data_IF_306616552802
#
_entry.id   IF_306616552802
#
_cell.length_a   1.000
_cell.length_b   1.000
_cell.length_c   1.000
_cell.angle_alpha   90.00
_cell.angle_beta   90.00
_cell.angle_gamma   90.00
#
_symmetry.space_group_name_H-M   'P 1'
#
loop_
_entity.id
_entity.type
_entity.pdbx_description
1 polymer ?
#
# COMPACT_ATOMS: atom_id res chain seq x y z
N UNK A 1 -4.22 26.70 -16.97
CA UNK A 1 -4.48 26.83 -16.02
C UNK A 1 -3.11 26.07 -16.10
N UNK A 2 -2.14 27.34 -14.56
CA UNK A 2 -1.08 26.27 -14.18
C UNK A 2 -1.62 25.60 -12.80
N UNK A 3 -1.06 24.62 -12.93
CA UNK A 3 -1.31 23.67 -11.46
C UNK A 3 0.14 23.98 -10.95
N UNK A 4 -0.36 24.67 -8.99
CA UNK A 4 0.61 25.09 -8.15
C UNK A 4 0.79 23.31 -8.07
N UNK A 5 1.80 22.78 -7.48
CA UNK A 5 2.83 22.14 -7.20
C UNK A 5 1.89 21.36 -5.73
N UNK A 6 1.25 20.03 -5.54
CA UNK A 6 0.40 19.91 -4.57
C UNK A 6 1.32 19.62 -3.73
N UNK A 7 1.29 19.81 -2.17
CA UNK A 7 1.88 19.75 -0.84
C UNK A 7 2.36 17.94 -0.51
N UNK A 8 3.34 17.90 0.01
CA UNK A 8 2.93 16.46 0.55
C UNK A 8 1.95 15.70 1.45
N UNK A 9 1.31 16.48 1.74
CA UNK A 9 0.20 16.08 2.73
C UNK A 9 -1.08 15.89 1.75
N UNK A 10 -0.95 16.59 0.75
CA UNK A 10 -1.78 16.47 -0.64
C UNK A 10 -2.02 15.02 -1.54
N UNK A 11 -0.63 14.75 -1.10
CA UNK A 11 -0.04 13.81 -2.53
C UNK A 11 -0.45 12.15 -1.71
N UNK A 12 0.37 12.35 -0.39
CA UNK A 12 -0.08 11.53 0.34
C UNK A 12 -1.56 10.46 1.00
N UNK A 13 -2.24 11.98 1.17
CA UNK A 13 -3.70 11.58 1.11
C UNK A 13 -4.24 11.02 -0.07
N UNK A 14 -4.18 11.48 -1.43
CA UNK A 14 -4.45 11.32 -2.78
C UNK A 14 -4.27 9.42 -2.90
N UNK A 15 -3.08 9.47 -2.57
CA UNK A 15 -2.14 8.20 -2.98
C UNK A 15 -2.89 7.46 -2.15
N UNK A 16 -2.62 7.34 -0.74
CA UNK A 16 -3.78 6.62 0.68
C UNK A 16 -4.99 6.35 -0.08
N UNK A 17 -5.67 7.26 -0.70
CA UNK A 17 -6.90 7.19 -1.25
C UNK A 17 -7.65 5.86 -2.11
N UNK A 18 -6.62 6.48 -3.61
CA UNK A 18 -6.39 5.73 -4.62
C UNK A 18 -5.70 4.33 -4.42
N UNK A 19 -4.77 4.05 -3.75
CA UNK A 19 -4.05 3.14 -3.49
C UNK A 19 -5.37 1.87 -2.69
N UNK A 20 -5.91 2.36 -1.59
CA UNK A 20 -6.85 1.64 -0.81
C UNK A 20 -8.46 1.36 -1.65
N UNK A 21 -8.78 2.07 -2.45
CA UNK A 21 -9.58 2.19 -3.22
C UNK A 21 -9.46 0.75 -4.50
N UNK A 22 -8.33 1.15 -5.10
CA UNK A 22 -7.70 -0.03 -5.80
C UNK A 22 -7.87 -1.57 -5.57
N UNK A 23 -6.92 -1.59 -4.18
CA UNK A 23 -6.63 -2.82 -3.79
C UNK A 23 -8.40 -3.35 -3.30
N UNK A 24 -9.54 -2.73 -3.00
CA UNK A 24 -10.93 -3.12 -2.85
C UNK A 24 -11.45 -3.55 -4.18
N UNK A 25 -11.65 -2.79 -5.25
CA UNK A 25 -11.97 -2.99 -6.49
C UNK A 25 -11.58 -3.31 -7.38
N UNK A 26 -10.20 -3.79 -7.59
CA UNK A 26 -9.62 -3.74 -8.58
C UNK A 26 -7.84 -4.42 -8.18
N UNK A 27 -8.11 -4.91 -7.33
CA UNK A 27 -6.37 -5.51 -6.52
C UNK A 27 -5.27 -6.05 -7.66
N UNK A 28 -5.94 -6.86 -8.95
CA UNK A 28 -4.87 -6.91 -9.93
C UNK A 28 -3.81 -5.76 -10.71
N UNK A 29 -4.25 -4.85 -10.30
CA UNK A 29 -4.11 -3.79 -10.98
C UNK A 29 -3.34 -2.63 -9.72
N UNK A 30 -2.76 -2.96 -8.52
CA UNK A 30 -2.12 -2.28 -7.91
C UNK A 30 -1.01 -2.49 -8.19
N UNK A 31 0.04 -3.66 -8.43
CA UNK A 31 1.19 -3.42 -8.78
C UNK A 31 1.78 -1.79 -9.66
N UNK A 32 1.06 -1.66 -10.66
CA UNK A 32 0.92 -0.58 -11.61
C UNK A 32 1.44 0.71 -10.35
N UNK A 33 0.87 0.65 -9.31
CA UNK A 33 1.64 1.94 -8.37
C UNK A 33 3.35 2.12 -7.84
N UNK A 34 3.85 0.74 -8.67
CA UNK A 34 5.25 0.19 -7.98
C UNK A 34 5.99 0.49 -9.25
N UNK A 35 7.58 1.01 -9.26
CA UNK A 35 8.37 0.95 -10.14
C UNK A 35 9.10 -0.22 -10.21
N UNK A 36 10.31 0.16 -11.29
CA UNK A 36 11.14 -1.18 -11.68
C UNK A 36 12.21 -1.47 -10.17
N UNK A 37 12.40 -0.59 -9.47
CA UNK A 37 12.86 -1.23 -8.09
C UNK A 37 12.17 -0.52 -6.76
N UNK A 38 10.66 -0.86 -7.12
CA UNK A 38 10.33 -0.73 -5.84
C UNK A 38 10.37 -2.11 -5.04
N UNK A 39 10.03 -2.09 -3.73
CA UNK A 39 10.29 -3.24 -2.59
C UNK A 39 8.50 -3.36 -1.86
N UNK A 40 8.33 -4.30 -1.84
CA UNK A 40 6.62 -4.73 -1.53
C UNK A 40 6.82 -5.83 -0.38
N UNK A 41 6.22 -5.54 1.02
CA UNK A 41 5.81 -6.59 1.51
C UNK A 41 5.07 -6.14 2.74
N UNK A 42 3.75 -7.27 3.21
CA UNK A 42 2.13 -7.35 2.86
C UNK A 42 2.18 -8.18 4.57
N UNK A 43 2.81 -7.86 5.26
CA UNK A 43 2.87 -8.92 6.63
C UNK A 43 3.33 -10.34 6.64
N UNK A 44 2.73 -11.21 7.13
CA UNK A 44 2.47 -12.42 7.01
C UNK A 44 4.26 -13.10 7.67
N UNK A 45 3.96 -14.65 8.11
CA UNK A 45 4.99 -15.00 8.54
C UNK A 45 5.29 -16.17 7.94
N UNK A 46 6.39 -16.54 7.32
CA UNK A 46 7.21 -17.79 6.96
C UNK A 46 6.70 -19.23 7.74
N UNK A 47 7.12 -20.07 7.20
CA UNK A 47 7.01 -21.68 7.70
C UNK A 47 7.95 -21.86 9.11
N UNK A 48 8.73 -20.87 9.16
CA UNK A 48 9.67 -20.44 10.21
C UNK A 48 9.41 -19.66 11.62
N UNK A 49 8.40 -19.38 11.67
CA UNK A 49 7.30 -17.91 11.88
C UNK A 49 8.18 -16.94 11.28
N UNK A 50 9.30 -16.37 10.91
CA UNK A 50 9.66 -14.82 10.82
C UNK A 50 8.89 -14.43 10.24
N UNK A 51 9.00 -12.76 10.02
CA UNK A 51 8.22 -11.91 8.92
C UNK A 51 8.61 -12.43 7.30
N UNK A 52 7.41 -12.62 6.64
CA UNK A 52 7.77 -12.58 5.08
C UNK A 52 8.87 -11.24 4.88
N UNK A 53 9.73 -11.87 4.09
CA UNK A 53 10.79 -11.31 3.28
C UNK A 53 10.69 -10.24 1.92
N UNK A 54 10.36 -9.00 1.60
CA UNK A 54 10.10 -8.65 0.92
C UNK A 54 10.56 -8.59 -0.51
N UNK A 55 9.60 -8.90 -1.37
CA UNK A 55 9.98 -8.97 -2.92
C UNK A 55 10.19 -7.35 -3.19
N UNK A 56 10.86 -7.61 -4.74
CA UNK A 56 11.67 -7.08 -5.09
C UNK A 56 11.17 -6.79 -6.73
N UNK A 57 10.42 -5.19 -7.33
CA UNK A 57 10.25 -5.25 -8.57
C UNK A 57 8.76 -5.63 -9.17
N UNK A 58 8.24 -4.69 -10.29
CA UNK A 58 6.80 -4.56 -10.20
C UNK A 58 6.28 -6.15 -10.94
N UNK A 59 7.06 -6.81 -11.49
CA UNK A 59 6.61 -8.29 -11.70
C UNK A 59 6.44 -9.18 -10.38
N UNK A 60 7.28 -9.20 -10.14
CA UNK A 60 7.48 -9.51 -8.04
C UNK A 60 6.77 -8.95 -7.61
N UNK A 61 6.50 -7.95 -7.41
CA UNK A 61 5.33 -7.62 -6.33
C UNK A 61 3.43 -7.82 -7.23
N UNK A 62 3.28 -7.94 -8.82
CA UNK A 62 2.27 -8.31 -9.63
C UNK A 62 2.03 -9.70 -8.99
N UNK A 63 3.27 -11.10 -8.89
CA UNK A 63 2.72 -12.20 -8.17
C UNK A 63 2.60 -12.26 -7.13
N UNK A 64 2.89 -11.33 -6.19
CA UNK A 64 2.89 -11.09 -4.88
C UNK A 64 1.27 -10.94 -4.28
N UNK A 65 0.95 -9.55 -4.97
CA UNK A 65 -0.26 -9.37 -4.78
C UNK A 65 -1.57 -10.50 -5.20
N UNK A 66 -1.34 -10.75 -6.18
CA UNK A 66 -1.88 -11.49 -7.16
C UNK A 66 -2.09 -13.13 -5.98
N UNK A 67 -1.08 -13.43 -5.27
CA UNK A 67 -0.85 -14.66 -4.13
C UNK A 67 -1.70 -14.17 -3.02
N UNK A 68 -1.76 -12.97 -2.49
CA UNK A 68 -2.35 -12.65 -1.39
C UNK A 68 -4.33 -12.61 -1.41
N UNK A 69 -4.57 -13.44 -2.56
CA UNK A 69 -6.05 -13.27 -2.87
C UNK A 69 -6.69 -12.02 -2.23
N UNK A 70 -6.75 -10.66 -2.39
CA UNK A 70 -7.22 -9.76 -2.24
C UNK A 70 -8.85 -9.93 -3.07
N UNK A 71 -9.76 -10.11 -2.10
CA UNK A 71 -11.07 -9.72 -2.63
C UNK A 71 -11.86 -9.17 -1.20
N UNK A 72 -13.09 -8.55 -1.97
CA UNK A 72 -13.78 -7.53 -1.13
C UNK A 72 -12.88 -6.56 -0.22
N UNK A 73 -11.75 -6.39 -0.23
CA UNK A 73 -10.72 -5.87 0.59
C UNK A 73 -11.34 -4.31 1.56
N UNK A 74 -12.09 -4.55 2.71
CA UNK A 74 -12.23 -3.25 3.13
C UNK A 74 -11.06 -2.83 4.13
N UNK A 75 -10.91 -1.25 4.33
CA UNK A 75 -10.30 -0.66 5.01
C UNK A 75 -10.69 0.65 5.51
N UNK A 76 -10.22 0.69 7.05
CA UNK A 76 -10.74 1.52 7.73
C UNK A 76 -9.65 2.69 8.09
N UNK A 77 -9.00 3.87 7.45
CA UNK A 77 -7.77 4.47 7.42
C UNK A 77 -8.25 5.31 8.74
N UNK A 78 -6.86 5.17 10.03
CA UNK A 78 -7.59 6.37 10.96
C UNK A 78 -6.13 7.46 10.76
N UNK A 79 -5.21 6.97 10.56
CA UNK A 79 -4.08 7.97 10.09
C UNK A 79 -3.33 8.37 9.25
N UNK A 80 -3.13 9.22 8.55
CA UNK A 80 -2.22 9.54 7.01
C UNK A 80 -1.44 10.39 7.75
N UNK A 81 -0.19 10.48 7.88
CA UNK A 81 0.98 11.22 8.02
C UNK A 81 1.99 11.48 6.86
N UNK A 82 2.04 12.06 5.93
CA UNK A 82 2.72 12.76 5.11
C UNK A 82 4.05 13.92 4.70
N UNK A 83 5.27 13.53 4.79
CA UNK A 83 5.93 14.12 4.79
C UNK A 83 7.14 14.44 3.84
N UNK A 84 7.74 15.86 2.85
CA UNK A 84 8.55 15.50 2.03
C UNK A 84 9.91 14.80 2.45
N UNK A 85 10.71 14.17 1.56
CA UNK A 85 11.76 13.78 1.73
C UNK A 85 12.74 13.90 1.21
N UNK A 86 14.37 13.40 0.43
CA UNK A 86 15.20 13.97 -0.10
C UNK A 86 14.82 13.63 -1.71
N UNK A 87 15.51 14.63 -2.40
CA UNK A 87 14.83 14.02 -3.81
C UNK A 87 13.73 14.49 -3.81
N UNK A 88 12.72 15.29 -3.78
CA UNK A 88 11.67 15.42 -3.81
C UNK A 88 10.30 14.32 -3.88
N UNK A 89 10.91 13.35 -2.81
CA UNK A 89 10.19 12.28 -2.35
C UNK A 89 9.17 12.90 -1.30
N UNK A 90 8.15 11.66 -1.31
CA UNK A 90 7.00 12.12 0.11
C UNK A 90 7.10 10.84 0.98
N UNK A 91 7.29 10.77 2.24
CA UNK A 91 7.01 9.92 3.35
C UNK A 91 5.86 9.55 3.61
N UNK A 92 5.13 8.35 3.24
CA UNK A 92 3.37 8.36 4.14
C UNK A 92 3.88 7.72 4.88
N UNK A 93 3.19 7.76 6.15
CA UNK A 93 2.64 6.78 7.49
C UNK A 93 1.45 6.69 7.45
N UNK A 94 0.61 5.13 7.30
CA UNK A 94 -0.51 4.61 7.27
C UNK A 94 -0.97 3.96 8.26
N UNK A 95 -1.73 4.40 9.61
CA UNK A 95 -2.19 3.51 10.15
C UNK A 95 -3.76 3.37 10.03
N UNK A 96 -4.41 1.84 10.19
CA UNK A 96 -6.03 1.47 9.62
C UNK A 96 -6.02 0.05 10.07
N UNK A 97 -7.20 -0.31 9.70
CA UNK A 97 -7.60 -1.78 9.86
C UNK A 97 -7.82 -2.22 8.50
N UNK A 98 -7.43 -3.24 8.29
CA UNK A 98 -8.06 -4.13 7.35
C UNK A 98 -8.84 -5.05 6.94
N UNK A 99 -9.46 -5.69 6.27
CA UNK A 99 -10.29 -7.06 6.44
C UNK A 99 -10.46 -7.58 4.78
N UNK A 100 -10.07 -8.79 4.67
CA UNK A 100 -10.03 -9.46 3.59
C UNK A 100 -10.93 -10.00 3.67
N UNK A 101 -11.81 -10.63 2.26
CA UNK A 101 -13.04 -12.02 2.39
C UNK A 101 -13.67 -12.10 3.55
N UNK A 102 -14.36 -11.02 3.66
CA UNK A 102 -15.05 -10.82 5.11
C UNK A 102 -15.14 -11.39 6.47
N UNK A 103 -13.12 -11.66 6.43
CA UNK A 103 -12.29 -12.04 7.48
C UNK A 103 -12.34 -10.61 8.40
N UNK A 104 -12.29 -11.34 9.84
CA UNK A 104 -12.28 -10.07 11.22
C UNK A 104 -10.99 -8.82 10.66
N UNK A 105 -11.37 -7.81 11.06
CA UNK A 105 -10.66 -6.75 10.75
C UNK A 105 -9.22 -6.78 11.88
N UNK A 106 -7.99 -6.14 11.26
CA UNK A 106 -6.49 -6.55 11.94
C UNK A 106 -6.09 -4.99 11.57
N UNK A 107 -5.70 -4.32 12.14
CA UNK A 107 -4.59 -3.62 12.83
C UNK A 107 -3.60 -3.64 11.60
N UNK A 108 -3.12 -2.70 11.03
CA UNK A 108 -1.94 -2.41 10.80
C UNK A 108 -0.83 -1.27 10.59
N UNK A 109 0.19 -0.84 10.16
CA UNK A 109 1.21 0.06 10.59
C UNK A 109 1.88 -0.26 9.04
N UNK A 110 1.76 0.57 8.07
CA UNK A 110 2.63 1.01 6.93
C UNK A 110 3.49 2.19 6.46
N UNK A 111 4.30 1.76 5.89
CA UNK A 111 5.29 2.91 5.17
C UNK A 111 5.27 2.93 3.65
#
# INVERSE_FOLDING_TARGET
MVMEKPSPLLVGREFVRQYYTLLNKAPEYLHRFYGRNSSYVHGGVDASGKPQEAVYGQNDIHHKVLSLNFSECHTKIRHVDAHATLSDGVVVQVMGLLSNSGQPERKFMQT
#
